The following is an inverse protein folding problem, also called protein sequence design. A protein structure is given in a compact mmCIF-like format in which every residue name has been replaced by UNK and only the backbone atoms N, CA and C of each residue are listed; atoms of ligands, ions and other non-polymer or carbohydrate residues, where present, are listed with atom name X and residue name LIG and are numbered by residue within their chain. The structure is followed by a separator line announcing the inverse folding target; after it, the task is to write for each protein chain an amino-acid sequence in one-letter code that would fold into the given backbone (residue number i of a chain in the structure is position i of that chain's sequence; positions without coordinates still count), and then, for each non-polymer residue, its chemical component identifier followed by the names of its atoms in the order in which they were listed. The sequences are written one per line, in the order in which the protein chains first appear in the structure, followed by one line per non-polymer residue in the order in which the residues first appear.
data_IF_832514885009
#
_entry.id   IF_832514885009
#
_cell.length_a   1.000
_cell.length_b   1.000
_cell.length_c   1.000
_cell.angle_alpha   90.00
_cell.angle_beta   90.00
_cell.angle_gamma   90.00
#
_symmetry.space_group_name_H-M   'P 1'
#
loop_
_entity.id
_entity.type
_entity.pdbx_description
1 polymer ?
#
# COMPACT_ATOMS: atom_id res chain seq x y z
N UNK A 1 -4.91 -13.75 -14.22
CA UNK A 1 -4.13 -13.21 -13.03
C UNK A 1 -5.33 -13.68 -12.08
N UNK A 2 -5.13 -13.96 -10.47
CA UNK A 2 -5.87 -14.46 -9.65
C UNK A 2 -6.44 -13.46 -8.92
N UNK A 3 -5.09 -12.43 -8.39
CA UNK A 3 -4.97 -11.64 -7.23
C UNK A 3 -4.73 -10.31 -7.65
N UNK A 4 -5.05 -8.93 -7.92
CA UNK A 4 -4.61 -7.85 -8.03
C UNK A 4 -4.56 -7.09 -6.85
N UNK A 5 -3.49 -6.43 -6.85
CA UNK A 5 -3.08 -5.86 -5.04
C UNK A 5 -2.69 -4.66 -5.84
N UNK A 6 -3.54 -3.49 -4.96
CA UNK A 6 -2.81 -2.08 -4.83
C UNK A 6 -2.08 -1.89 -3.59
N UNK A 7 -1.14 -0.98 -3.52
CA UNK A 7 -0.41 -0.96 -2.60
C UNK A 7 -0.11 0.63 -2.11
N UNK A 8 -0.81 0.87 -0.76
CA UNK A 8 -1.05 2.37 -0.60
C UNK A 8 -1.24 2.32 1.25
N UNK A 9 -1.21 3.45 2.06
CA UNK A 9 -1.80 3.67 2.90
C UNK A 9 -3.60 4.39 3.44
N UNK A 10 -3.88 3.53 4.36
CA UNK A 10 -5.31 3.69 4.41
C UNK A 10 -5.39 5.13 5.29
N UNK A 11 -6.47 5.87 5.10
CA UNK A 11 -7.03 7.13 5.64
C UNK A 11 -7.04 8.16 5.05
N UNK A 12 -7.61 9.07 5.48
CA UNK A 12 -8.05 9.93 4.66
C UNK A 12 -6.89 11.37 4.09
N UNK A 13 -6.20 11.19 5.29
CA UNK A 13 -4.87 11.95 4.94
C UNK A 13 -4.17 11.22 4.08
N UNK A 14 -4.11 10.27 3.37
CA UNK A 14 -2.94 9.70 2.35
C UNK A 14 -3.60 9.54 0.95
N UNK A 15 -5.16 9.34 1.16
CA UNK A 15 -6.16 9.11 -0.09
C UNK A 15 -5.42 9.54 -1.42
N UNK A 16 -5.49 10.61 -1.55
CA UNK A 16 -4.63 12.02 -2.21
C UNK A 16 -2.91 11.84 -2.64
N UNK A 17 -2.32 10.79 -1.93
CA UNK A 17 -0.84 10.98 -1.85
C UNK A 17 0.01 10.02 -2.94
N UNK A 18 0.96 10.15 -3.62
CA UNK A 18 1.66 9.95 -4.68
C UNK A 18 1.68 7.78 -4.17
N UNK A 19 2.06 8.34 -2.95
CA UNK A 19 1.98 6.44 -2.47
C UNK A 19 0.79 5.97 -2.67
N UNK A 20 -0.46 6.12 -2.91
CA UNK A 20 -1.67 5.66 -3.18
C UNK A 20 -2.07 5.02 -4.27
N UNK A 21 -0.76 5.26 -5.16
CA UNK A 21 -0.89 5.01 -6.99
C UNK A 21 -1.64 3.71 -6.89
N UNK A 22 -1.44 2.91 -6.12
CA UNK A 22 -1.52 1.38 -6.44
C UNK A 22 -2.82 1.22 -5.86
N UNK A 23 -3.30 1.75 -4.90
CA UNK A 23 -4.94 2.40 -4.68
C UNK A 23 -5.12 2.57 -6.04
N UNK A 24 -5.18 3.62 -6.15
CA UNK A 24 -5.91 4.24 -7.11
C UNK A 24 -6.31 3.53 -7.99
N UNK A 25 -5.24 2.10 -8.98
CA UNK A 25 -5.32 1.30 -9.73
C UNK A 25 -6.91 0.06 -9.19
N UNK A 26 -6.49 0.01 -8.87
CA UNK A 26 -7.48 -1.07 -8.21
C UNK A 26 -8.40 -0.39 -7.96
N UNK A 27 -8.89 0.62 -7.29
CA UNK A 27 -10.03 0.83 -7.37
C UNK A 27 -10.84 1.60 -8.70
N UNK A 28 -9.97 1.98 -9.19
CA UNK A 28 -10.41 1.92 -11.16
C UNK A 28 -10.92 0.94 -11.12
N UNK A 29 -9.75 -0.26 -11.49
CA UNK A 29 -10.03 -1.48 -11.65
C UNK A 29 -11.73 -2.12 -11.50
N UNK A 30 -11.92 -1.94 -9.91
CA UNK A 30 -12.64 -2.28 -9.30
C UNK A 30 -14.02 -1.43 -9.93
N UNK A 31 -13.85 -0.38 -10.35
CA UNK A 31 -15.31 0.53 -10.96
C UNK A 31 -15.35 -0.07 -12.29
N UNK A 32 -14.82 -0.11 -13.13
CA UNK A 32 -14.42 -0.77 -14.40
C UNK A 32 -15.10 -2.13 -14.54
N UNK A 33 -14.78 -3.10 -13.89
CA UNK A 33 -15.40 -4.22 -13.66
C UNK A 33 -16.74 -4.24 -13.07
N UNK A 34 -16.86 -3.68 -12.17
CA UNK A 34 -18.29 -2.78 -11.44
C UNK A 34 -18.21 -4.30 -10.12
N UNK A 35 -17.03 -4.52 -9.96
CA UNK A 35 -16.94 -4.91 -8.90
C UNK A 35 -16.76 -4.54 -7.55
N UNK A 36 -17.80 -4.71 -6.44
CA UNK A 36 -17.62 -4.17 -5.01
C UNK A 36 -16.55 -4.45 -3.98
N UNK A 37 -15.71 -3.39 -4.07
CA UNK A 37 -14.78 -3.71 -2.54
C UNK A 37 -15.60 -3.49 -1.35
N UNK A 38 -15.59 -4.22 -0.39
CA UNK A 38 -16.32 -4.27 0.93
C UNK A 38 -14.48 -4.56 2.12
N UNK A 39 -14.97 -4.53 3.29
CA UNK A 39 -13.75 -4.19 4.35
C UNK A 39 -14.23 -5.84 4.82
N UNK A 40 -13.08 -6.63 4.50
CA UNK A 40 -12.57 -7.41 5.44
C UNK A 40 -11.63 -7.68 6.47
N UNK A 41 -12.23 -8.05 7.99
CA UNK A 41 -11.24 -7.91 9.22
C UNK A 41 -10.04 -9.29 9.20
N UNK A 42 -10.90 -10.68 8.53
CA UNK A 42 -9.71 -11.42 8.70
C UNK A 42 -8.77 -11.18 7.71
N UNK A 43 -8.44 -10.40 6.27
CA UNK A 43 -7.91 -10.33 5.47
C UNK A 43 -7.72 -8.53 6.10
N UNK A 44 -7.97 -8.25 7.13
CA UNK A 44 -7.55 -6.30 6.87
C UNK A 44 -6.60 -5.74 5.84
N UNK A 45 -7.76 -5.68 5.24
CA UNK A 45 -7.97 -5.25 3.57
C UNK A 45 -9.58 -4.96 3.09
N UNK A 46 -9.49 -4.00 2.00
CA UNK A 46 -11.08 -3.78 1.33
C UNK A 46 -10.45 -5.31 0.27
N UNK A 47 -11.45 -5.88 0.27
CA UNK A 47 -11.62 -7.26 -0.93
C UNK A 47 -12.54 -6.96 -1.83
N UNK A 48 -12.65 -6.96 -2.79
CA UNK A 48 -13.72 -8.05 -4.01
C UNK A 48 -12.93 -8.83 -4.51
N UNK A 49 -14.14 -9.48 -5.60
CA UNK A 49 -14.37 -10.35 -6.47
C UNK A 49 -14.70 -10.15 -7.65
N UNK A 50 -13.78 -9.86 -9.44
CA UNK A 50 -14.19 -9.89 -10.34
C UNK A 50 -15.03 -11.01 -10.53
N UNK A 51 -16.31 -11.31 -10.77
CA UNK A 51 -17.22 -12.56 -10.77
C UNK A 51 -16.51 -13.21 -12.55
N UNK A 52 -16.11 -12.34 -13.52
CA UNK A 52 -16.05 -13.44 -14.50
C UNK A 52 -14.95 -13.76 -14.69
N UNK A 53 -13.86 -13.23 -14.09
CA UNK A 53 -12.69 -13.91 -14.03
C UNK A 53 -12.29 -14.49 -12.86
N UNK A 54 -12.88 -14.81 -11.71
CA UNK A 54 -12.61 -14.73 -10.61
C UNK A 54 -11.74 -14.75 -9.77
N UNK A 55 -10.98 -13.66 -9.87
CA UNK A 55 -9.69 -12.55 -9.45
C UNK A 55 -10.71 -11.98 -8.54
N UNK A 56 -9.47 -11.78 -7.33
CA UNK A 56 -9.83 -11.35 -6.20
C UNK A 56 -9.16 -9.84 -6.39
N UNK A 57 -9.65 -8.65 -5.98
CA UNK A 57 -9.12 -6.83 -5.90
C UNK A 57 -8.95 -7.20 -4.67
N UNK A 58 -7.79 -6.53 -4.24
CA UNK A 58 -7.46 -6.31 -2.46
C UNK A 58 -6.40 -4.83 -1.96
N UNK A 59 -7.12 -4.56 -2.02
CA UNK A 59 -6.49 -2.89 -1.03
C UNK A 59 -6.08 -3.46 0.86
N UNK A 60 -4.91 -3.53 1.11
CA UNK A 60 -4.26 -3.62 2.14
C UNK A 60 -5.04 -2.30 3.07
N UNK A 61 -5.64 -2.51 4.45
CA UNK A 61 -5.85 -1.67 5.28
C UNK A 61 -4.96 -1.11 6.41
N UNK A 62 -3.63 -2.10 6.29
CA UNK A 62 -2.55 -1.90 6.97
C UNK A 62 -1.39 -0.45 6.65
N UNK A 63 -1.02 0.15 7.24
CA UNK A 63 0.35 0.73 6.67
C UNK A 63 1.17 0.22 5.92
N UNK A 64 1.59 0.74 4.95
CA UNK A 64 2.55 0.45 3.47
C UNK A 64 3.73 -0.87 4.32
N UNK A 65 4.16 -0.10 5.37
CA UNK A 65 5.38 -1.39 6.17
C UNK A 65 4.72 -2.30 6.37
N UNK A 66 3.86 -3.13 6.21
CA UNK A 66 2.80 -4.12 6.68
C UNK A 66 1.78 -4.26 5.57
N UNK A 67 1.94 -4.19 4.37
CA UNK A 67 0.84 -4.26 3.13
C UNK A 67 1.29 -5.92 2.80
N UNK A 68 2.42 -6.15 3.42
CA UNK A 68 2.28 -8.14 2.75
C UNK A 68 2.04 -9.07 3.73
N UNK A 69 1.42 -8.60 4.84
CA UNK A 69 0.52 -9.79 5.79
C UNK A 69 -0.81 -9.78 5.25
N UNK A 70 -1.83 -8.88 4.81
CA UNK A 70 -2.93 -9.29 4.18
C UNK A 70 -2.90 -9.54 2.99
N UNK A 71 -1.41 -9.64 1.89
CA UNK A 71 -1.83 -10.20 0.94
C UNK A 71 -1.48 -11.84 1.08
N UNK A 72 -0.60 -12.09 1.82
CA UNK A 72 -0.17 -13.46 2.23
C UNK A 72 -1.41 -14.07 3.04
N UNK A 73 -1.99 -13.44 3.80
CA UNK A 73 -2.94 -14.11 3.81
C UNK A 73 -4.12 -14.67 3.38
N UNK A 74 -4.26 -13.62 2.40
CA UNK A 74 -5.50 -14.19 0.95
C UNK A 74 -5.18 -15.37 0.21
N UNK A 75 -4.07 -14.90 -0.54
CA UNK A 75 -2.48 -15.65 -0.94
C UNK A 75 -2.98 -17.37 -0.49
N UNK A 76 -2.60 -17.34 0.81
CA UNK A 76 -2.62 -18.56 1.19
C UNK A 76 -4.14 -19.33 1.49
N UNK A 77 -4.87 -18.50 2.01
CA UNK A 77 -6.38 -19.33 2.18
C UNK A 77 -7.12 -19.51 0.58
N UNK A 78 -6.87 -18.72 -0.67
CA UNK A 78 -7.08 -19.13 -1.50
C UNK A 78 -6.36 -20.05 -2.11
N UNK A 79 -5.05 -20.63 -2.00
CA UNK A 79 -3.60 -21.04 -2.53
C UNK A 79 -3.59 -20.36 -4.02
N UNK A 80 -3.63 -19.17 -4.02
CA UNK A 80 -3.01 -18.69 -4.71
C UNK A 80 -1.73 -18.10 -5.20
N UNK A 81 -0.58 -18.80 -6.23
CA UNK A 81 0.80 -18.83 -6.40
C UNK A 81 1.08 -17.26 -6.58
N UNK A 82 1.89 -17.16 -6.18
CA UNK A 82 3.13 -15.63 -6.19
C UNK A 82 2.90 -15.34 -7.81
N UNK A 83 2.88 -16.27 -8.78
CA UNK A 83 3.34 -16.01 -10.12
C UNK A 83 1.48 -15.25 -10.73
N UNK A 84 0.91 -15.63 -10.15
CA UNK A 84 -0.44 -15.49 -10.19
C UNK A 84 -1.06 -13.94 -9.65
N UNK A 85 -0.25 -13.53 -8.83
CA UNK A 85 -0.63 -12.07 -7.87
C UNK A 85 0.52 -10.74 -9.16
N UNK A 86 -0.39 -9.92 -9.28
CA UNK A 86 -0.07 -8.32 -9.78
C UNK A 86 -0.41 -7.61 -8.89
N UNK A 87 0.89 -7.12 -8.47
CA UNK A 87 1.03 -5.72 -7.45
C UNK A 87 1.05 -4.21 -7.85
N UNK A 88 0.52 -3.57 -7.74
CA UNK A 88 0.37 -2.21 -8.21
C UNK A 88 0.70 -1.32 -7.51
N UNK A 89 1.90 -0.36 -7.58
CA UNK A 89 2.71 0.65 -6.67
C UNK A 89 3.39 1.62 -7.56
N UNK A 90 3.34 2.95 -6.56
CA UNK A 90 4.40 4.30 -7.03
C UNK A 90 5.65 3.41 -7.33
N UNK A 91 5.99 4.10 -8.34
CA UNK A 91 7.17 3.88 -9.27
C UNK A 91 8.61 5.52 -9.12
N UNK A 92 9.78 5.34 -8.68
CA UNK A 92 9.92 6.87 -8.66
C UNK A 92 10.82 7.15 -9.64
N UNK A 93 11.67 6.05 -10.16
CA UNK A 93 12.08 5.95 -11.64
C UNK A 93 11.67 6.48 -12.84
N UNK A 94 10.09 6.23 -12.50
CA UNK A 94 9.57 6.92 -14.03
C UNK A 94 8.59 8.07 -13.88
N UNK A 95 8.79 9.14 -14.56
CA UNK A 95 7.93 10.23 -14.58
C UNK A 95 6.39 9.79 -14.50
N UNK A 96 5.95 10.74 -13.95
CA UNK A 96 4.12 10.59 -13.78
C UNK A 96 3.74 10.70 -15.43
N UNK A 97 2.93 9.37 -15.60
CA UNK A 97 2.62 9.05 -17.10
C UNK A 97 3.20 7.94 -17.49
N UNK A 98 4.38 7.66 -16.86
CA UNK A 98 4.97 6.03 -17.75
C UNK A 98 3.97 4.90 -16.57
N UNK A 99 3.98 3.79 -17.28
CA UNK A 99 3.43 3.08 -16.58
C UNK A 99 3.79 1.88 -17.31
N UNK A 100 4.58 0.61 -16.65
CA UNK A 100 4.84 -0.76 -17.06
C UNK A 100 4.57 -1.58 -15.90
N UNK A 101 4.21 -2.91 -16.69
CA UNK A 101 4.17 -4.10 -16.55
C UNK A 101 5.39 -4.95 -16.64
N UNK A 102 5.94 -5.71 -15.26
CA UNK A 102 7.01 -6.62 -15.39
C UNK A 102 6.69 -8.11 -13.84
N UNK A 103 7.47 -8.98 -14.74
CA UNK A 103 7.36 -10.05 -13.43
C UNK A 103 8.98 -9.73 -12.76
N UNK A 104 8.91 -10.18 -11.89
CA UNK A 104 9.63 -10.32 -10.20
C UNK A 104 10.24 -8.79 -9.91
N UNK A 105 11.64 -8.87 -9.80
CA UNK A 105 12.63 -7.43 -9.34
C UNK A 105 12.84 -7.53 -8.45
N UNK A 106 13.54 -6.38 -8.44
CA UNK A 106 14.17 -5.62 -6.86
C UNK A 106 12.98 -4.92 -6.41
N UNK A 107 12.87 -4.33 -5.24
CA UNK A 107 12.05 -3.96 -4.22
C UNK A 107 12.11 -2.33 -4.21
N UNK A 108 13.63 -1.80 -4.76
CA UNK A 108 13.84 -0.53 -4.90
C UNK A 108 13.60 0.41 -3.42
N UNK A 109 14.04 0.19 -2.56
CA UNK A 109 13.65 0.69 -1.58
C UNK A 109 12.04 0.92 -0.96
N UNK A 110 11.23 0.81 -1.81
CA UNK A 110 9.76 0.73 -1.82
C UNK A 110 9.37 -0.46 -0.60
N UNK A 111 8.94 0.17 0.91
CA UNK A 111 8.43 -0.39 1.70
C UNK A 111 7.64 -1.71 1.70
N UNK A 112 6.28 -1.18 1.23
CA UNK A 112 5.71 -2.22 0.80
C UNK A 112 5.94 -3.70 -0.01
N UNK A 113 6.58 -3.35 -1.12
CA UNK A 113 7.11 -4.47 -1.72
C UNK A 113 8.13 -5.34 -0.99
N UNK A 114 8.82 -4.48 -0.02
CA UNK A 114 9.70 -5.12 0.97
C UNK A 114 9.17 -6.55 2.11
N UNK A 115 8.09 -5.86 2.45
CA UNK A 115 7.23 -6.98 3.39
C UNK A 115 6.52 -7.81 3.04
N UNK A 116 5.68 -7.51 1.85
CA UNK A 116 5.37 -8.04 0.37
C UNK A 116 6.45 -9.49 0.62
N UNK A 117 7.80 -9.08 -0.20
CA UNK A 117 8.66 -10.46 -0.50
C UNK A 117 8.57 -10.79 0.73
N UNK A 118 8.81 -10.50 1.47
CA UNK A 118 9.18 -11.16 2.68
C UNK A 118 8.14 -11.92 3.04
N UNK A 119 7.18 -11.61 3.04
CA UNK A 119 5.85 -12.54 3.50
C UNK A 119 5.54 -13.54 2.79
N UNK A 120 5.46 -13.23 1.37
CA UNK A 120 5.64 -14.47 0.59
C UNK A 120 6.58 -15.69 -0.04
N UNK A 121 8.22 -14.53 0.42
CA UNK A 121 9.00 -15.28 0.22
C UNK A 121 9.52 -15.90 -0.75
N UNK A 122 9.67 -14.64 -1.59
CA UNK A 122 10.04 -14.13 -2.89
C UNK A 122 9.50 -13.44 -3.53
N UNK A 123 10.22 -12.83 -4.78
CA UNK A 123 9.97 -11.61 -5.22
C UNK A 123 9.21 -11.92 -6.71
N UNK A 124 8.87 -13.26 -7.23
CA UNK A 124 8.69 -13.63 -8.51
C UNK A 124 6.69 -13.58 -8.51
N UNK A 125 6.59 -12.08 -8.14
CA UNK A 125 5.11 -11.98 -8.99
C UNK A 125 5.50 -10.54 -9.78
N UNK A 126 4.21 -10.36 -10.48
CA UNK A 126 3.87 -9.53 -11.52
C UNK A 126 4.15 -7.84 -10.97
N UNK A 127 4.62 -7.06 -11.30
CA UNK A 127 4.57 -5.66 -10.98
C UNK A 127 3.73 -4.91 -11.88
N UNK A 128 2.73 -3.91 -11.25
CA UNK A 128 2.72 -2.78 -12.37
C UNK A 128 3.15 -1.51 -11.73
N UNK A 129 4.18 -0.98 -12.39
CA UNK A 129 5.08 -0.15 -12.03
C UNK A 129 4.56 1.60 -12.49
N UNK A 130 3.58 2.24 -11.47
CA UNK A 130 3.40 3.46 -11.89
C UNK A 130 3.93 4.59 -11.58
N UNK A 131 4.49 5.45 -12.21
CA UNK A 131 5.31 6.53 -12.53
C UNK A 131 4.58 7.82 -11.91
N UNK A 132 5.38 7.99 -10.89
CA UNK A 132 5.12 9.00 -10.21
C UNK A 132 6.30 10.33 -9.98
N UNK A 133 7.61 10.14 -10.80
CA UNK A 133 8.38 10.90 -10.45
C UNK A 133 9.11 10.99 -9.22
N UNK A 134 10.78 11.35 -9.80
CA UNK A 134 11.80 11.48 -8.54
C UNK A 134 12.03 12.83 -7.96
N UNK A 135 11.78 13.01 -6.60
CA UNK A 135 12.69 14.56 -5.78
C UNK A 135 13.78 15.00 -6.05
N UNK A 136 14.51 14.37 -7.05
CA UNK A 136 15.91 14.34 -7.16
C UNK A 136 17.02 14.07 -5.99
N UNK A 137 16.28 14.31 -4.87
CA UNK A 137 17.58 14.13 -3.61
C UNK A 137 16.51 12.65 -3.26
N UNK A 138 17.55 11.81 -2.76
CA UNK A 138 17.09 10.81 -1.60
C UNK A 138 16.49 10.71 -0.71
N UNK A 139 16.93 11.82 0.27
CA UNK A 139 16.85 12.23 1.20
C UNK A 139 15.26 13.26 1.44
N UNK A 140 14.74 13.53 0.33
CA UNK A 140 13.12 14.23 -0.07
C UNK A 140 12.14 13.21 -0.34
N UNK A 141 12.46 11.87 -0.57
CA UNK A 141 11.76 10.68 -1.07
C UNK A 141 10.15 10.50 -0.26
N UNK A 142 10.95 10.41 1.04
CA UNK A 142 9.73 9.76 1.95
C UNK A 142 8.88 10.81 2.45
N UNK A 143 8.81 12.20 1.97
CA UNK A 143 7.95 13.19 1.86
C UNK A 143 7.18 13.25 0.64
N UNK A 144 8.62 13.06 -0.25
CA UNK A 144 7.54 13.39 -1.90
C UNK A 144 6.18 12.02 -1.98
N UNK A 145 6.82 10.98 -1.59
CA UNK A 145 5.56 10.18 -1.85
C UNK A 145 4.37 10.59 -1.00
N UNK A 146 4.79 10.80 0.19
CA UNK A 146 3.35 11.44 0.79
C UNK A 146 2.74 12.55 0.84
N UNK A 147 3.24 13.22 -0.42
CA UNK A 147 2.20 14.33 -0.47
C UNK A 147 1.61 14.35 -2.06
N UNK A 148 0.67 15.21 -2.32
CA UNK A 148 -0.66 14.96 -3.30
C UNK A 148 0.23 15.27 -4.69
N UNK A 149 0.10 14.57 -5.54
CA UNK A 149 0.91 15.19 -6.91
C UNK A 149 0.36 16.55 -7.42
N UNK A 150 1.05 17.35 -8.39
CA UNK A 150 0.51 18.12 -8.62
C UNK A 150 -0.42 17.93 -9.70
N UNK A 151 -1.57 18.95 -9.99
CA UNK A 151 -2.24 18.64 -11.20
C UNK A 151 -2.21 18.23 -12.44
N UNK A 152 -1.65 18.47 -12.86
CA UNK A 152 -0.65 17.95 -14.50
C UNK A 152 -0.30 16.64 -14.00
N UNK A 153 1.06 16.54 -12.88
CA UNK A 153 1.44 14.97 -12.27
C UNK A 153 0.07 14.18 -12.28
N UNK A 154 -0.95 14.47 -11.72
CA UNK A 154 -2.01 13.58 -11.27
C UNK A 154 -2.79 13.18 -12.55
N UNK A 155 -2.95 14.27 -13.69
CA UNK A 155 -3.76 13.79 -14.68
C UNK A 155 -2.65 12.63 -15.90
N UNK A 156 -1.54 13.13 -15.74
CA UNK A 156 -0.63 12.03 -16.33
C UNK A 156 -0.81 10.62 -15.64
N UNK A 157 -0.45 10.44 -14.32
CA UNK A 157 -0.81 9.21 -13.64
C UNK A 157 -2.08 8.52 -14.08
N UNK A 158 -2.74 9.36 -13.83
CA UNK A 158 -4.14 9.26 -14.23
C UNK A 158 -4.43 8.23 -15.83
N UNK A 159 -3.84 9.28 -16.58
CA UNK A 159 -3.67 8.67 -18.12
C UNK A 159 -2.53 7.53 -17.66
N UNK A 160 -2.12 7.10 -17.39
CA UNK A 160 -1.10 5.87 -16.92
C UNK A 160 -2.08 4.88 -16.62
N UNK A 161 -2.65 5.07 -15.46
CA UNK A 161 -3.69 3.89 -15.18
C UNK A 161 -4.91 3.63 -16.10
N UNK A 162 -5.17 4.72 -16.84
CA UNK A 162 -6.02 4.13 -17.74
C UNK A 162 -5.33 3.16 -18.87
N UNK A 163 -4.24 3.40 -19.52
CA UNK A 163 -3.82 2.57 -20.40
C UNK A 163 -3.46 1.22 -19.56
N UNK A 164 -3.12 1.01 -18.33
CA UNK A 164 -3.55 0.25 -17.67
C UNK A 164 -4.40 -1.06 -17.48
N UNK A 165 -5.55 -0.19 -17.22
CA UNK A 165 -6.80 -0.46 -17.46
C UNK A 165 -6.93 -1.22 -19.14
N UNK A 166 -6.68 -0.28 -19.96
CA UNK A 166 -6.78 -1.05 -21.61
C UNK A 166 -6.03 -2.38 -21.37
N UNK A 167 -5.30 -2.69 -20.93
CA UNK A 167 -4.83 -4.29 -21.07
C UNK A 167 -5.17 -4.98 -19.43
N UNK A 168 -6.08 -4.32 -19.20
CA UNK A 168 -6.25 -5.36 -17.68
C UNK A 168 -7.12 -7.15 -18.58
N UNK A 169 -7.77 -6.49 -19.70
CA UNK A 169 -8.68 -7.87 -20.39
C UNK A 169 -7.66 -9.29 -20.58
N UNK A 170 -6.70 -8.64 -20.83
CA UNK A 170 -5.36 -9.36 -21.19
C UNK A 170 -4.76 -10.48 -19.49
N UNK A 171 -4.81 -9.60 -18.94
CA UNK A 171 -4.10 -9.30 -17.17
C UNK A 171 -5.00 -10.44 -16.77
N UNK A 172 -5.99 -10.07 -16.80
CA UNK A 172 -6.91 -11.40 -16.69
C UNK A 172 -7.42 -12.38 -17.15
N UNK A 173 -7.39 -12.44 -18.33
CA UNK A 173 -7.13 -13.61 -19.10
C UNK A 173 -5.95 -14.62 -18.79
N UNK A 174 -4.91 -14.16 -18.36
CA UNK A 174 -3.79 -14.67 -17.78
C UNK A 174 -2.24 -14.41 -18.76
N UNK A 175 -2.66 -14.06 -20.25
CA UNK A 175 -1.52 -13.19 -21.28
C UNK A 175 -0.79 -11.63 -20.53
N UNK A 176 -0.25 -12.62 -19.51
CA UNK A 176 0.45 -11.42 -19.26
C UNK A 176 1.45 -10.98 -19.64
N UNK A 177 2.27 -11.62 -21.08
CA UNK A 177 3.06 -11.11 -22.01
C UNK A 177 2.52 -10.41 -23.29
N UNK A 178 1.33 -10.95 -23.83
CA UNK A 178 0.35 -9.98 -24.36
C UNK A 178 0.18 -8.64 -24.00
N UNK A 179 -0.32 -8.44 -22.47
CA UNK A 179 -0.49 -7.21 -21.80
C UNK A 179 0.81 -6.49 -21.83
N UNK A 180 1.95 -7.44 -21.47
CA UNK A 180 3.29 -6.33 -21.34
C UNK A 180 3.76 -5.87 -22.62
N UNK A 181 3.41 -6.50 -23.84
CA UNK A 181 3.40 -5.85 -24.98
C UNK A 181 2.99 -4.99 -25.58
N UNK A 182 1.72 -4.77 -25.48
CA UNK A 182 0.54 -3.85 -25.80
C UNK A 182 0.94 -2.53 -24.73
N UNK A 183 0.79 -2.68 -23.72
CA UNK A 183 1.59 -1.84 -22.43
C UNK A 183 2.60 -0.88 -22.86
N UNK A 184 3.47 -1.86 -23.45
CA UNK A 184 4.93 -0.71 -23.41
C UNK A 184 5.02 -0.67 -25.01
N UNK A 185 4.05 -0.80 -26.30
CA UNK A 185 4.49 -0.39 -27.44
C UNK A 185 3.57 1.10 -27.53
N UNK A 186 3.22 1.55 -26.36
CA UNK A 186 2.15 2.91 -27.04
C UNK A 186 3.24 4.07 -26.03
N UNK A 187 3.48 5.37 -27.21
CA UNK A 187 4.17 6.25 -26.83
C UNK A 187 4.58 6.50 -25.36
N UNK A 188 5.69 6.56 -24.85
CA UNK A 188 6.32 7.18 -23.33
C UNK A 188 6.16 8.42 -23.27
N UNK A 189 5.11 9.07 -22.51
CA UNK A 189 5.12 10.35 -22.09
C UNK A 189 7.11 11.18 -21.41
N UNK A 190 7.46 12.31 -22.72
CA UNK A 190 8.30 12.64 -22.25
C UNK A 190 8.92 13.39 -21.18
N UNK A 191 9.61 13.30 -20.36
CA UNK A 191 10.07 13.68 -19.03
C UNK A 191 9.72 15.22 -19.25
N UNK A 192 9.08 15.93 -18.59
CA UNK A 192 9.05 17.07 -18.01
C UNK A 192 10.45 18.06 -17.57
N UNK A 193 10.99 18.87 -18.26
CA UNK A 193 12.31 18.92 -17.59
C UNK A 193 11.86 19.91 -16.03
N UNK A 194 12.83 19.24 -15.30
CA UNK A 194 13.16 19.89 -13.82
C UNK A 194 12.19 21.16 -13.12
N UNK A 195 12.87 22.12 -14.42
CA UNK A 195 12.43 23.70 -13.84
C UNK A 195 11.10 23.84 -13.64
N UNK A 196 9.86 23.52 -14.17
CA UNK A 196 8.39 23.38 -13.89
C UNK A 196 8.21 23.13 -12.65
N UNK A 197 8.95 21.91 -11.94
CA UNK A 197 8.31 21.30 -10.69
C UNK A 197 8.97 22.73 -9.35
N UNK A 198 9.42 23.62 -9.23
CA UNK A 198 9.99 24.37 -7.99
C UNK A 198 8.51 25.73 -8.38
N UNK A 199 8.12 26.09 -8.97
CA UNK A 199 6.72 27.10 -8.79
C UNK A 199 5.99 26.87 -7.85
N UNK A 200 5.30 25.58 -6.93
CA UNK A 200 4.32 25.44 -6.34
C UNK A 200 4.97 25.70 -4.51
N UNK A 201 5.56 26.69 -4.35
CA UNK A 201 5.28 27.08 -3.04
C UNK A 201 4.31 27.87 -2.72
N UNK A 202 3.83 27.85 -1.57
CA UNK A 202 2.73 28.73 -1.26
C UNK A 202 3.18 30.03 -1.06
N UNK A 203 2.16 31.00 -1.27
CA UNK A 203 2.50 32.72 -1.19
C UNK A 203 2.69 32.70 0.20
N UNK A 204 3.55 33.65 0.93
CA UNK A 204 3.29 34.84 2.14
C UNK A 204 2.44 34.05 3.42
N UNK A 205 3.07 33.80 4.54
CA UNK A 205 2.72 34.27 5.89
C UNK A 205 3.15 35.63 5.49
N UNK A 206 1.58 36.14 5.98
CA UNK A 206 1.08 37.89 6.16
C UNK A 206 1.50 37.77 7.21
N UNK A 207 2.61 39.16 7.64
CA UNK A 207 3.11 40.02 8.94
C UNK A 207 1.95 40.34 9.86
N UNK A 208 1.88 40.30 11.18
CA UNK A 208 0.87 41.00 11.98
C UNK A 208 2.21 41.52 12.20
N UNK A 209 1.89 43.31 11.96
CA UNK A 209 2.70 44.11 13.27
C UNK A 209 1.79 44.89 14.04
N UNK A 210 2.64 44.24 15.33
CA UNK A 210 2.41 45.10 16.85
C UNK A 210 3.58 46.21 16.62
N UNK A 211 2.81 47.34 17.58
CA UNK A 211 3.92 48.45 17.71
C UNK A 211 4.85 48.17 18.60
N UNK A 212 6.13 48.31 18.77
CA UNK A 212 7.00 48.72 20.52
C UNK A 212 6.77 49.86 21.40
N UNK A 213 6.85 49.43 22.37
CA UNK A 213 7.00 50.35 23.38
C UNK A 213 8.12 49.94 24.17
N UNK A 214 9.16 50.29 24.74
CA UNK A 214 10.62 50.13 24.69
C UNK A 214 10.99 50.22 26.27
N UNK A 215 11.45 49.79 27.02
CA UNK A 215 11.43 49.68 29.04
C UNK A 215 12.42 48.66 28.80
N UNK A 216 13.90 48.80 29.05
CA UNK A 216 14.57 48.26 30.26
C UNK A 216 15.78 49.27 30.71
N UNK A 217 16.31 48.99 32.18
CA UNK A 217 17.20 47.49 32.76
C UNK A 217 16.37 47.74 34.22
N UNK A 218 16.68 46.57 34.77
CA UNK A 218 17.71 46.45 35.80
C UNK A 218 17.87 45.07 36.36
N UNK A 219 18.85 44.52 36.75
CA UNK A 219 19.22 43.51 37.68
C UNK A 219 20.38 44.10 38.99
N UNK A 220 19.56 43.41 39.75
CA UNK A 220 21.17 42.17 40.13
C UNK A 220 20.55 41.37 41.27
N UNK A 221 21.34 40.14 41.51
CA UNK A 221 21.76 39.63 43.01
C UNK A 221 20.86 38.39 43.55
N UNK A 222 21.51 37.17 42.97
CA UNK A 222 21.95 35.95 44.02
C UNK A 222 21.31 35.52 45.04
N UNK A 223 20.88 34.24 45.28
CA UNK A 223 21.27 33.53 46.42
C UNK A 223 20.08 32.16 46.42
N UNK A 224 21.10 31.13 46.42
CA UNK A 224 21.61 30.44 47.60
C UNK A 224 20.12 28.95 47.51
N UNK A 225 20.92 27.75 47.46
CA UNK A 225 20.16 26.62 47.86
C UNK A 225 20.43 25.84 49.23
N UNK A 226 18.85 25.53 49.77
CA UNK A 226 19.57 24.29 49.93
C UNK A 226 18.56 23.12 50.14
N UNK A 227 18.27 21.96 49.73
CA UNK A 227 19.04 20.90 49.61
C UNK A 227 18.27 19.82 50.82
N UNK A 228 17.40 18.78 50.27
CA UNK A 228 17.25 17.46 51.02
C UNK A 228 15.88 17.03 50.87
N UNK A 229 15.21 16.11 50.93
CA UNK A 229 15.13 15.09 50.86
C UNK A 229 13.99 13.90 50.30
N UNK A 230 14.18 12.87 49.94
CA UNK A 230 14.53 11.16 50.09
C UNK A 230 13.19 10.52 49.74
N UNK A 231 12.93 9.66 49.11
CA UNK A 231 12.31 8.27 49.80
C UNK A 231 11.46 8.11 48.80
N UNK A 232 10.56 6.99 48.33
CA UNK A 232 10.85 5.91 48.29
C UNK A 232 10.39 5.22 46.92
N UNK A 233 10.79 4.58 46.16
CA UNK A 233 10.44 3.33 45.55
C UNK A 233 10.03 2.30 45.94
N UNK A 234 8.91 1.36 46.24
CA UNK A 234 8.81 -0.31 45.70
C UNK A 234 8.32 -0.16 44.23
N UNK A 235 8.59 -1.09 43.58
CA UNK A 235 8.39 -2.62 43.07
C UNK A 235 7.01 -2.92 42.63
N UNK A 236 6.74 -3.58 41.13
CA UNK A 236 5.79 -4.48 40.43
C UNK A 236 6.01 -5.63 42.12
N UNK A 237 4.98 -6.49 41.10
CA UNK A 237 5.31 -8.33 41.12
C UNK A 237 4.86 -8.73 40.09
N UNK A 238 5.54 -9.82 40.03
CA UNK A 238 5.72 -10.54 38.66
C UNK A 238 4.45 -11.77 38.67
N UNK A 239 4.27 -12.48 37.20
CA UNK A 239 2.96 -13.45 36.81
C UNK A 239 3.46 -14.44 38.13
N UNK A 240 2.75 -15.77 38.37
CA UNK A 240 2.65 -17.04 38.37
C UNK A 240 1.95 -17.32 38.20
N UNK A 241 1.92 -18.58 37.02
CA UNK A 241 1.24 -19.49 36.84
C UNK A 241 0.72 -20.59 37.03
N UNK A 242 -0.72 -21.13 36.84
CA UNK A 242 -0.94 -22.50 36.94
C UNK A 242 -2.64 -22.56 37.32
N UNK A 243 -3.63 -23.28 37.09
CA UNK A 243 -4.17 -24.49 37.48
C UNK A 243 -4.82 -25.01 35.90
N UNK A 244 -4.76 -26.31 35.82
CA UNK A 244 -5.83 -27.30 34.36
C UNK A 244 -6.98 -27.60 35.00
N UNK A 245 -8.29 -27.18 34.49
CA UNK A 245 -9.45 -27.69 34.67
C UNK A 245 -9.65 -28.36 33.26
N UNK A 246 -10.07 -29.10 33.38
CA UNK A 246 -10.43 -30.42 32.12
C UNK A 246 -11.90 -29.68 31.92
N UNK A 247 -12.90 -29.97 31.11
CA UNK A 247 -13.98 -30.79 30.57
C UNK A 247 -14.59 -30.37 29.84
N UNK A 248 -15.34 -31.20 28.83
CA UNK A 248 -16.10 -30.90 27.49
C UNK A 248 -16.17 -30.63 26.36
N UNK A 249 -15.64 -31.94 25.37
CA UNK A 249 -16.49 -31.67 24.05
C UNK A 249 -17.37 -31.65 23.92
N UNK A 250 -17.60 -30.98 22.10
CA UNK A 250 -19.17 -31.03 21.42
C UNK A 250 -18.87 -30.48 20.35
N UNK A 251 -17.87 -31.01 19.08
CA UNK A 251 -18.45 -32.01 18.50
C UNK A 251 -19.61 -31.56 17.21
N UNK A 252 -19.49 -31.80 16.18
CA UNK A 252 -20.12 -31.70 14.97
C UNK A 252 -21.18 -30.01 14.73
N UNK A 253 -20.13 -29.50 13.67
CA UNK A 253 -21.20 -29.05 12.72
C UNK A 253 -20.71 -28.92 11.45
N UNK A 254 -21.11 -29.39 10.17
CA UNK A 254 -20.80 -29.18 8.81
C UNK A 254 -19.76 -29.81 7.96
N UNK A 255 -19.57 -31.44 7.78
CA UNK A 255 -19.53 -32.57 7.18
C UNK A 255 -21.00 -32.78 5.91
N UNK A 256 -21.29 -32.66 5.26
CA UNK A 256 -22.03 -32.63 4.31
C UNK A 256 -22.40 -31.70 2.81
N UNK A 257 -21.75 -32.01 2.12
CA UNK A 257 -22.17 -31.64 0.34
C UNK A 257 -20.47 -32.19 -0.02
N UNK A 258 -20.68 -33.56 -0.24
CA UNK A 258 -19.93 -34.50 -1.45
C UNK A 258 -20.63 -36.13 -1.87
N UNK A 259 -21.34 -36.00 -2.71
CA UNK A 259 -21.58 -37.93 -2.81
C UNK A 259 -20.56 -38.48 -3.33
N UNK A 260 -20.60 -39.54 -2.61
CA UNK A 260 -19.21 -40.29 -3.33
C UNK A 260 -19.72 -41.48 -4.55
N UNK A 261 -18.71 -41.90 -5.33
CA UNK A 261 -18.16 -42.15 -6.45
C UNK A 261 -19.44 -43.51 -6.74
N UNK A 262 -19.86 -43.70 -7.73
CA UNK A 262 -20.67 -45.49 -7.70
C UNK A 262 -19.11 -46.44 -8.60
N UNK A 263 -19.73 -47.89 -8.48
CA UNK A 263 -18.41 -48.49 -9.22
C UNK A 263 -18.35 -48.66 -10.34
N UNK A 264 -17.30 -49.10 -10.39
CA UNK A 264 -16.51 -49.47 -11.86
C UNK A 264 -16.92 -50.63 -12.48
N UNK A 265 -17.55 -50.60 -13.34
CA UNK A 265 -17.94 -52.04 -14.55
C UNK A 265 -16.38 -52.49 -14.84
N UNK A 266 -15.93 -53.43 -14.75
CA UNK A 266 -14.96 -54.22 -15.55
C UNK A 266 -15.62 -55.00 -16.62
N UNK A 267 -15.62 -54.84 -18.27
CA UNK A 267 -15.45 -55.99 -19.09
C UNK A 267 -14.69 -55.46 -20.07
#
# INVERSE_FOLDING_TARGET
MKLIVGLGNPGDRYQATRHNAGFWFVERVAAETRTTLRKDAKFQALVGRHEASGAWLVLPQNFMNASGRPVQMLASFFKIAPAEILVAHDELDFPPGTVRVKPGGGVAGHNGLKDLSARLGTNDYWRLRIGIGHPGDRHAVTDYVLHKPGQEERADIDAAIGRALEVLPLMLGGDMQGAMLKLHSAPEPVARPEKAQRSAKPAAAEKAERPARAGTPETPARAEKPEKAAGDAPAQPAADPGKAGKSGGLGSFLKKLLPDPGPARKK
#
